data_IF_037722710347
#
_entry.id   IF_037722710347
#
_cell.length_a   1.000
_cell.length_b   1.000
_cell.length_c   1.000
_cell.angle_alpha   90.00
_cell.angle_beta   90.00
_cell.angle_gamma   90.00
#
_symmetry.space_group_name_H-M   'P 1'
#
loop_
_entity.id
_entity.type
_entity.pdbx_description
1 polymer ?
#
# COMPACT_ATOMS: atom_id res chain seq x y z
N UNK A 1 -4.54 2.27 -1.11
CA UNK A 1 -4.69 1.21 -1.04
C UNK A 1 -5.38 0.36 -2.19
N UNK A 2 -7.11 0.94 -2.52
CA UNK A 2 -7.68 0.27 -3.44
C UNK A 2 -7.29 -0.34 -4.96
N UNK A 3 -6.00 0.97 -5.31
CA UNK A 3 -5.69 0.94 -6.83
C UNK A 3 -4.68 -0.48 -6.36
N UNK A 4 -3.88 -0.50 -5.78
CA UNK A 4 -2.91 -1.21 -5.27
C UNK A 4 -3.62 -3.04 -5.48
N UNK A 5 -4.56 -2.99 -4.91
CA UNK A 5 -5.31 -4.57 -4.13
C UNK A 5 -5.85 -4.72 -5.61
N UNK A 6 -6.41 -3.78 -6.88
CA UNK A 6 -7.04 -4.22 -8.21
C UNK A 6 -5.74 -4.63 -8.86
N UNK A 7 -4.81 -4.40 -8.87
CA UNK A 7 -3.32 -4.83 -9.66
C UNK A 7 -3.03 -6.09 -9.15
N UNK A 8 -2.70 -5.85 -7.72
CA UNK A 8 -2.31 -7.29 -7.14
C UNK A 8 -3.25 -8.34 -7.61
N UNK A 9 -4.27 -8.02 -7.81
CA UNK A 9 -5.19 -9.61 -9.05
C UNK A 9 -4.98 -10.08 -10.01
N UNK A 10 -4.31 -8.83 -10.66
CA UNK A 10 -4.45 -8.56 -12.21
C UNK A 10 -2.65 -9.04 -12.74
N UNK A 11 -2.14 -10.13 -12.16
CA UNK A 11 -0.82 -10.57 -11.77
C UNK A 11 -0.83 -11.70 -13.33
N UNK A 12 -0.07 -10.77 -14.34
CA UNK A 12 -0.25 -11.36 -16.22
C UNK A 12 -0.55 -10.83 -17.22
N UNK A 13 -1.61 -9.14 -17.38
CA UNK A 13 -2.22 -8.62 -18.32
C UNK A 13 -1.12 -7.67 -18.82
N UNK A 14 -1.71 -7.45 -19.73
CA UNK A 14 -0.71 -6.30 -21.07
C UNK A 14 -0.86 -5.06 -20.38
N UNK A 15 -0.28 -4.24 -20.11
CA UNK A 15 -0.32 -2.54 -19.44
C UNK A 15 -1.66 -2.32 -19.85
N UNK A 16 -1.89 -2.29 -21.28
CA UNK A 16 -2.57 -1.64 -22.18
C UNK A 16 -4.77 -2.34 -21.47
N UNK A 17 -4.18 -3.31 -21.09
CA UNK A 17 -5.57 -4.16 -21.09
C UNK A 17 -5.84 -3.66 -19.25
N UNK A 18 -4.75 -3.88 -18.87
CA UNK A 18 -5.13 -3.04 -17.27
C UNK A 18 -5.31 -1.95 -16.94
N UNK A 19 -5.22 -1.20 -18.04
CA UNK A 19 -5.59 0.39 -18.57
C UNK A 19 -7.05 0.89 -18.66
N UNK A 20 -7.68 -0.30 -19.43
CA UNK A 20 -9.00 -0.39 -19.80
C UNK A 20 -9.78 -0.95 -18.96
N UNK A 21 -9.30 -1.77 -17.58
CA UNK A 21 -9.95 -2.57 -16.82
C UNK A 21 -10.03 -1.74 -15.71
N UNK A 22 -9.39 -1.14 -15.41
CA UNK A 22 -9.06 -0.04 -14.10
C UNK A 22 -9.66 1.21 -14.21
N UNK A 23 -9.60 1.68 -15.42
CA UNK A 23 -10.53 3.25 -15.71
C UNK A 23 -9.09 4.02 -15.53
N UNK A 24 -7.60 3.45 -15.77
CA UNK A 24 -6.63 4.39 -15.43
C UNK A 24 -5.71 4.90 -16.74
N UNK A 25 -5.55 5.70 -16.83
CA UNK A 25 -4.09 6.33 -17.70
C UNK A 25 -3.16 5.90 -17.38
N UNK A 26 -2.22 5.42 -19.04
CA UNK A 26 -1.03 4.29 -18.84
C UNK A 26 -0.19 4.75 -17.81
N UNK A 27 0.25 6.28 -17.35
CA UNK A 27 0.96 6.88 -16.43
C UNK A 27 0.79 6.38 -15.25
N UNK A 28 -0.84 6.21 -14.90
CA UNK A 28 -0.71 5.95 -13.46
C UNK A 28 -0.81 4.30 -13.37
N UNK A 29 -0.53 3.41 -14.39
CA UNK A 29 -0.42 2.56 -13.81
C UNK A 29 1.07 1.97 -13.89
N UNK A 30 1.91 2.70 -14.66
CA UNK A 30 3.42 2.66 -14.79
C UNK A 30 3.69 2.63 -13.43
N UNK A 31 3.20 3.83 -12.79
CA UNK A 31 3.65 4.38 -11.14
C UNK A 31 3.19 3.44 -10.18
N UNK A 32 1.57 2.51 -10.49
CA UNK A 32 1.19 2.00 -9.48
C UNK A 32 2.12 0.54 -9.69
N UNK A 33 2.21 -0.09 -10.62
CA UNK A 33 3.40 -1.47 -10.93
C UNK A 33 4.72 -0.74 -10.16
N UNK A 34 5.60 0.62 -10.75
CA UNK A 34 6.98 0.90 -10.05
C UNK A 34 6.42 0.42 -8.37
N UNK A 35 5.67 1.26 -7.94
CA UNK A 35 5.15 0.62 -6.34
C UNK A 35 5.09 -0.12 -6.37
N UNK A 36 4.29 -0.90 -6.67
CA UNK A 36 4.14 -2.91 -6.07
C UNK A 36 5.37 -3.49 -6.42
N UNK A 37 6.67 -3.10 -6.84
CA UNK A 37 7.88 -4.16 -7.05
C UNK A 37 8.34 -4.63 -6.01
N UNK A 38 8.30 -3.82 -4.73
CA UNK A 38 8.51 -3.94 -3.33
C UNK A 38 7.55 -4.43 -2.44
N UNK A 39 6.13 -4.74 -2.94
CA UNK A 39 5.10 -5.07 -1.76
C UNK A 39 4.91 -6.75 -2.27
N UNK A 40 4.78 -7.31 -1.33
CA UNK A 40 4.50 -9.09 -1.39
C UNK A 40 3.09 -8.45 -0.66
N UNK A 41 2.05 -9.78 -0.61
CA UNK A 41 1.03 -9.74 0.23
C UNK A 41 1.05 -9.38 1.24
N UNK A 42 1.64 -10.78 2.26
CA UNK A 42 1.74 -10.06 3.47
C UNK A 42 2.09 -9.09 3.88
N UNK A 43 3.31 -8.65 3.13
CA UNK A 43 3.72 -6.50 3.73
C UNK A 43 2.68 -5.48 3.21
N UNK A 44 1.91 -5.91 2.88
CA UNK A 44 0.21 -5.43 2.13
C UNK A 44 -0.01 -5.38 3.47
N UNK A 45 -0.32 -6.63 3.93
CA UNK A 45 -1.41 -7.19 4.99
C UNK A 45 -0.98 -6.35 6.40
N UNK A 46 0.45 -6.02 7.04
CA UNK A 46 1.58 -5.76 7.62
C UNK A 46 1.45 -4.19 7.78
N UNK A 47 1.71 -3.61 6.63
CA UNK A 47 1.38 -2.16 6.27
C UNK A 47 0.04 -1.36 6.97
N UNK A 48 -0.92 -2.49 5.95
CA UNK A 48 -2.49 -1.45 7.02
C UNK A 48 -2.79 -1.84 7.80
N UNK A 49 -2.19 -2.92 8.77
CA UNK A 49 -2.96 -3.21 10.04
C UNK A 49 -2.40 -2.11 10.94
N UNK A 50 -0.57 -1.66 10.46
CA UNK A 50 0.06 -0.35 11.38
C UNK A 50 -0.48 1.25 10.82
N UNK A 51 -1.51 1.08 9.84
CA UNK A 51 -1.92 2.34 9.17
C UNK A 51 -3.37 2.33 10.48
N UNK A 52 -4.21 0.93 10.45
CA UNK A 52 -5.02 0.72 11.29
C UNK A 52 -5.41 1.66 12.78
N UNK A 53 -3.55 0.92 13.44
CA UNK A 53 -3.24 1.06 14.89
C UNK A 53 -3.23 2.52 14.91
N UNK A 54 -2.23 3.39 13.85
CA UNK A 54 -2.27 4.55 14.17
C UNK A 54 -3.12 5.56 13.61
N UNK A 55 -4.74 4.88 13.00
CA UNK A 55 -5.80 5.65 13.47
C UNK A 55 -6.87 5.61 14.24
N UNK A 56 -6.18 4.31 14.74
CA UNK A 56 -7.08 4.40 16.07
C UNK A 56 -6.31 4.90 17.06
N UNK A 57 -5.16 5.15 17.07
CA UNK A 57 -4.37 6.42 17.86
C UNK A 57 -4.30 7.53 17.54
N UNK A 58 -4.92 8.18 16.51
CA UNK A 58 -4.73 9.52 16.21
C UNK A 58 -6.44 9.88 17.11
N UNK A 59 -7.17 8.97 16.93
CA UNK A 59 -9.03 8.84 16.65
C UNK A 59 -9.82 8.94 18.21
N UNK A 60 -8.56 7.69 18.55
CA UNK A 60 -9.11 7.28 20.02
C UNK A 60 -8.31 8.15 21.19
N UNK A 61 -7.56 9.09 20.94
CA UNK A 61 -6.90 10.00 22.47
C UNK A 61 -5.90 9.19 22.73
N UNK A 62 -4.88 8.50 22.17
CA UNK A 62 -3.76 7.85 22.33
C UNK A 62 -2.93 8.76 22.92
N UNK A 63 -2.03 8.51 23.83
CA UNK A 63 -1.17 9.60 24.88
C UNK A 63 0.07 10.21 24.04
N UNK A 64 0.25 9.68 22.62
CA UNK A 64 1.30 10.30 21.88
C UNK A 64 0.42 10.07 20.33
N UNK A 65 -0.07 10.76 19.89
CA UNK A 65 -0.17 10.93 18.04
C UNK A 65 0.79 10.83 17.12
N UNK A 66 1.90 12.11 17.27
CA UNK A 66 2.93 11.73 16.67
C UNK A 66 3.68 10.52 16.43
N UNK A 67 3.78 10.08 17.75
CA UNK A 67 4.85 8.97 17.94
C UNK A 67 4.25 7.76 17.17
N UNK A 68 2.43 7.18 17.23
CA UNK A 68 1.55 6.34 16.50
C UNK A 68 2.02 6.90 15.50
N UNK A 69 2.27 7.84 14.24
CA UNK A 69 1.96 8.15 13.38
C UNK A 69 3.63 7.67 12.72
N UNK A 70 4.65 8.10 13.41
CA UNK A 70 6.11 7.75 13.36
C UNK A 70 6.37 6.36 13.31
N UNK A 71 5.78 5.65 14.45
CA UNK A 71 5.68 3.69 14.26
C UNK A 71 5.44 3.47 13.02
N UNK A 72 3.75 4.00 12.69
CA UNK A 72 3.34 3.48 11.55
C UNK A 72 4.44 3.88 10.05
N UNK A 73 4.92 4.63 9.85
CA UNK A 73 5.64 4.80 9.12
C UNK A 73 6.87 3.94 9.00
N UNK A 74 7.30 3.75 10.11
CA UNK A 74 8.35 2.82 10.33
C UNK A 74 8.03 0.89 9.85
N UNK A 75 7.02 1.18 10.72
CA UNK A 75 6.49 -0.23 9.95
C UNK A 75 6.31 -0.51 8.38
N UNK A 76 5.71 0.27 8.01
CA UNK A 76 4.98 0.62 6.35
C UNK A 76 6.82 0.51 5.59
N UNK A 77 7.14 1.25 5.66
CA UNK A 77 8.42 1.27 5.47
C UNK A 77 9.81 -0.24 4.81
N UNK A 78 8.88 -0.82 6.46
CA UNK A 78 9.92 -2.17 6.97
C UNK A 78 9.05 -3.07 5.74
N UNK A 79 8.04 -2.84 6.21
CA UNK A 79 6.78 -4.31 4.98
C UNK A 79 7.32 -3.84 4.03
N UNK A 80 7.30 -2.93 3.20
CA UNK A 80 7.70 -2.50 1.97
C UNK A 80 9.09 -2.93 1.59
N UNK A 81 10.10 -3.31 2.18
CA UNK A 81 11.46 -3.98 2.22
C UNK A 81 11.53 -5.19 2.32
N UNK A 82 10.75 -5.81 3.00
CA UNK A 82 10.52 -7.30 3.54
C UNK A 82 10.48 -7.92 1.99
N UNK A 83 9.51 -7.72 0.95
CA UNK A 83 9.44 -7.73 -0.16
C UNK A 83 10.04 -7.67 -1.42
N UNK A 84 11.55 -7.65 -1.22
CA UNK A 84 12.87 -7.05 -2.08
C UNK A 84 13.38 -8.02 -1.95
#
# INVERSE_FOLDING_TARGET
MRAIGKLSSARGGRPADLARELGMPPWKIDRVRQQMRGWTPDGVAVALRAVAAADAGVKGGGDDPEYALEKAVVAVARAARAGR
#
